data_IF_865445612367
#
_entry.id   IF_865445612367
#
_cell.length_a   1.000
_cell.length_b   1.000
_cell.length_c   1.000
_cell.angle_alpha   90.00
_cell.angle_beta   90.00
_cell.angle_gamma   90.00
#
_symmetry.space_group_name_H-M   'P 1'
#
loop_
_entity.id
_entity.type
_entity.pdbx_description
1 polymer ?
#
# COMPACT_ATOMS: atom_id res chain seq x y z
N UNK A 1 36.55 -43.13 11.77
CA UNK A 1 37.15 -42.69 10.62
C UNK A 1 36.42 -42.51 9.28
N UNK A 2 35.57 -41.00 9.71
CA UNK A 2 34.58 -40.63 8.25
C UNK A 2 35.25 -39.14 8.14
N UNK A 3 35.93 -38.94 6.88
CA UNK A 3 36.34 -37.05 6.67
C UNK A 3 35.07 -37.29 5.31
N UNK A 4 34.00 -36.30 5.82
CA UNK A 4 33.17 -35.77 5.06
C UNK A 4 33.89 -34.69 4.48
N UNK A 5 34.50 -34.98 3.18
CA UNK A 5 34.92 -33.42 2.09
C UNK A 5 34.06 -32.70 1.63
N UNK A 6 33.33 -31.75 2.21
CA UNK A 6 32.69 -31.04 1.56
C UNK A 6 33.32 -30.05 0.47
N UNK A 7 33.75 -30.69 -0.40
CA UNK A 7 34.08 -29.90 -1.61
C UNK A 7 32.94 -29.83 -3.26
N UNK A 8 32.06 -29.71 -3.20
CA UNK A 8 31.28 -29.89 -4.02
C UNK A 8 31.27 -27.89 -4.54
N UNK A 9 32.37 -27.79 -5.61
CA UNK A 9 32.60 -26.78 -6.44
C UNK A 9 31.44 -26.90 -7.44
N UNK A 10 30.04 -25.83 -7.17
CA UNK A 10 29.53 -26.32 -8.01
C UNK A 10 30.03 -25.06 -9.38
N UNK A 11 30.12 -26.06 -10.49
CA UNK A 11 30.78 -25.59 -11.75
C UNK A 11 29.56 -24.65 -12.68
N UNK A 12 28.83 -24.35 -12.24
CA UNK A 12 28.31 -23.32 -13.13
C UNK A 12 28.94 -22.27 -13.72
N UNK A 13 30.20 -22.19 -13.99
CA UNK A 13 31.62 -21.44 -14.49
C UNK A 13 30.17 -20.22 -15.14
N UNK A 14 29.15 -19.45 -14.16
CA UNK A 14 29.61 -17.58 -14.92
C UNK A 14 31.02 -17.32 -14.15
N UNK A 15 32.02 -16.93 -14.79
CA UNK A 15 33.11 -15.80 -14.44
C UNK A 15 32.59 -15.64 -13.16
N UNK A 16 33.80 -15.91 -11.99
CA UNK A 16 33.37 -14.90 -10.63
C UNK A 16 33.09 -13.57 -11.22
N UNK A 17 33.94 -13.08 -11.64
CA UNK A 17 33.87 -11.25 -12.54
C UNK A 17 32.36 -11.45 -13.08
N UNK A 18 31.66 -12.01 -13.93
CA UNK A 18 30.54 -11.72 -14.45
C UNK A 18 29.28 -12.40 -13.03
N UNK A 19 29.50 -12.85 -12.16
CA UNK A 19 28.55 -12.67 -11.14
C UNK A 19 28.81 -11.52 -9.79
N UNK A 20 29.87 -11.28 -9.88
CA UNK A 20 30.27 -10.27 -8.66
C UNK A 20 29.86 -8.63 -9.90
N UNK A 21 30.08 -8.87 -10.78
CA UNK A 21 29.20 -7.79 -11.90
C UNK A 21 27.90 -7.41 -11.93
N UNK A 22 27.09 -8.46 -11.96
CA UNK A 22 25.72 -8.36 -11.65
C UNK A 22 25.20 -7.88 -10.59
N UNK A 23 25.96 -8.59 -9.55
CA UNK A 23 25.48 -8.19 -7.94
C UNK A 23 25.93 -6.95 -7.87
N UNK A 24 26.77 -6.35 -8.04
CA UNK A 24 27.29 -4.76 -7.58
C UNK A 24 26.39 -3.99 -8.85
N UNK A 25 26.06 -4.01 -10.10
CA UNK A 25 24.71 -3.52 -10.73
C UNK A 25 23.16 -3.96 -10.31
N UNK A 26 22.97 -4.90 -9.45
CA UNK A 26 21.99 -4.68 -8.33
C UNK A 26 21.76 -3.93 -7.13
N UNK A 27 22.80 -3.82 -6.78
CA UNK A 27 23.24 -3.29 -5.59
C UNK A 27 23.26 -1.79 -5.70
N UNK A 28 23.92 -1.55 -6.62
CA UNK A 28 23.58 0.11 -7.19
C UNK A 28 22.28 0.40 -7.69
N UNK A 29 21.63 -0.28 -8.47
CA UNK A 29 20.51 0.36 -8.16
C UNK A 29 19.09 0.15 -7.30
N UNK A 30 19.55 -0.89 -6.19
CA UNK A 30 19.17 -1.06 -4.97
C UNK A 30 18.57 0.40 -4.46
N UNK A 31 20.46 0.42 -4.28
CA UNK A 31 20.93 1.71 -3.19
C UNK A 31 20.05 3.44 -3.92
N UNK A 32 20.28 3.42 -4.85
CA UNK A 32 19.75 4.51 -6.03
C UNK A 32 17.92 4.79 -5.42
N UNK A 33 17.27 3.54 -5.42
CA UNK A 33 15.96 3.31 -5.48
C UNK A 33 15.74 3.32 -4.11
N UNK A 34 16.56 2.91 -2.84
CA UNK A 34 16.09 3.72 -1.83
C UNK A 34 16.37 4.46 -1.19
N UNK A 35 17.22 5.20 -2.01
CA UNK A 35 17.52 6.51 -1.59
C UNK A 35 15.89 7.58 -2.39
N UNK A 36 15.69 7.59 -3.69
CA UNK A 36 14.62 8.14 -4.50
C UNK A 36 13.51 7.65 -3.29
N UNK A 37 13.41 6.78 -2.73
CA UNK A 37 11.86 6.12 -1.67
C UNK A 37 12.02 7.24 -0.67
N UNK A 38 13.16 7.22 -0.19
CA UNK A 38 13.52 8.16 0.96
C UNK A 38 13.18 9.38 1.40
N UNK A 39 13.18 9.98 -0.28
CA UNK A 39 12.95 11.78 -0.54
C UNK A 39 11.47 11.63 -1.03
N UNK A 40 10.94 10.83 -1.23
CA UNK A 40 9.30 10.75 -1.99
C UNK A 40 8.25 10.35 -0.54
N UNK A 41 8.13 11.52 0.00
CA UNK A 41 6.81 11.70 0.33
C UNK A 41 5.72 11.65 -0.20
N UNK A 42 4.80 10.70 -0.06
CA UNK A 42 2.96 10.76 -0.59
C UNK A 42 2.33 11.53 0.17
N UNK A 43 1.88 12.03 0.26
CA UNK A 43 1.11 12.98 1.44
C UNK A 43 0.03 11.25 1.59
N UNK A 44 0.15 11.25 2.59
CA UNK A 44 -0.92 10.15 3.44
C UNK A 44 -2.05 11.11 3.80
N UNK A 45 -3.01 10.91 3.31
CA UNK A 45 -4.26 12.17 3.44
C UNK A 45 -5.05 11.67 4.83
N UNK A 46 -5.39 12.69 5.66
CA UNK A 46 -5.80 12.63 6.72
C UNK A 46 -7.02 11.37 6.67
N UNK A 47 -6.54 10.26 7.60
CA UNK A 47 -7.53 9.33 7.77
C UNK A 47 -8.39 9.48 9.12
N UNK A 48 -9.54 9.99 8.94
CA UNK A 48 -10.55 10.17 9.70
C UNK A 48 -10.64 10.25 11.12
N UNK A 49 -10.68 10.80 11.89
CA UNK A 49 -11.16 9.83 13.38
C UNK A 49 -9.31 9.94 14.12
N UNK A 50 -8.40 10.11 13.39
CA UNK A 50 -6.77 10.70 14.34
C UNK A 50 -6.76 11.71 14.28
N UNK A 51 -6.54 11.98 15.74
CA UNK A 51 -6.45 13.01 16.69
C UNK A 51 -5.29 12.74 17.48
N UNK A 52 -4.29 13.63 17.74
CA UNK A 52 -2.86 13.36 18.22
C UNK A 52 -1.99 12.05 18.80
N UNK A 53 -2.59 11.50 17.32
CA UNK A 53 -1.91 9.78 16.80
C UNK A 53 -2.51 8.99 17.17
N UNK A 54 -3.63 9.12 18.14
CA UNK A 54 -4.87 7.99 18.26
C UNK A 54 -5.81 7.74 17.36
N UNK A 55 -6.38 7.30 17.26
CA UNK A 55 -7.63 6.38 16.31
C UNK A 55 -8.74 7.12 17.63
N UNK A 56 -9.69 8.12 17.04
CA UNK A 56 -10.82 8.35 18.06
C UNK A 56 -11.82 8.06 16.71
N UNK A 57 -12.87 6.67 17.50
CA UNK A 57 -14.29 7.25 16.01
C UNK A 57 -15.05 7.85 16.03
N UNK A 58 -15.20 8.79 15.29
CA UNK A 58 -16.02 10.04 14.78
C UNK A 58 -17.53 10.03 15.34
N UNK A 59 -18.15 11.28 16.20
CA UNK A 59 -18.99 10.91 17.11
C UNK A 59 -20.23 10.68 15.41
N UNK A 60 -20.79 11.09 14.55
CA UNK A 60 -21.29 10.68 13.80
C UNK A 60 -21.80 9.30 13.37
N UNK A 61 -20.68 8.41 13.44
CA UNK A 61 -20.41 6.67 13.59
C UNK A 61 -20.66 6.41 14.90
N UNK A 62 -20.62 6.98 16.16
CA UNK A 62 -20.81 6.11 17.57
C UNK A 62 -22.16 5.44 18.08
N UNK A 63 -22.96 5.80 17.03
CA UNK A 63 -24.29 5.29 17.03
C UNK A 63 -24.28 3.51 16.59
N UNK A 64 -23.07 3.19 15.51
CA UNK A 64 -23.06 1.93 14.86
C UNK A 64 -22.22 1.09 15.87
N UNK A 65 -21.44 1.36 16.90
CA UNK A 65 -20.82 0.34 17.88
C UNK A 65 -19.51 -0.12 17.27
N UNK A 66 -19.01 0.23 16.21
CA UNK A 66 -18.08 -0.56 15.71
C UNK A 66 -17.14 -1.51 16.28
N UNK A 67 -17.20 -2.58 16.16
CA UNK A 67 -16.11 -3.40 16.61
C UNK A 67 -15.21 -3.90 15.48
N UNK A 68 -13.65 -3.85 16.09
CA UNK A 68 -12.83 -3.72 15.01
C UNK A 68 -12.80 -5.73 15.00
N UNK A 69 -12.87 -6.70 15.43
CA UNK A 69 -13.32 -7.67 15.11
C UNK A 69 -14.68 -7.98 14.08
N UNK A 70 -15.20 -7.49 13.73
CA UNK A 70 -16.47 -7.25 12.54
C UNK A 70 -15.49 -6.71 11.51
N UNK A 71 -15.54 -5.43 11.80
CA UNK A 71 -15.31 -4.53 10.41
C UNK A 71 -14.00 -4.90 9.89
N UNK A 72 -13.09 -4.97 10.85
CA UNK A 72 -11.85 -5.15 10.21
C UNK A 72 -10.82 -3.31 9.57
N UNK A 73 -10.09 -3.27 9.73
CA UNK A 73 -9.07 -2.23 8.98
C UNK A 73 -9.27 -2.75 7.17
N UNK A 74 -10.50 -1.85 6.44
CA UNK A 74 -11.33 -1.55 5.35
C UNK A 74 -11.36 -0.32 4.76
N UNK A 75 -10.64 0.38 4.53
CA UNK A 75 -10.46 1.61 4.25
C UNK A 75 -11.31 1.81 2.73
N UNK A 76 -11.98 2.85 3.45
CA UNK A 76 -12.88 3.53 2.09
C UNK A 76 -12.77 5.57 1.89
N UNK A 77 -12.69 5.51 0.95
CA UNK A 77 -12.64 7.20 0.27
C UNK A 77 -13.92 7.65 -0.01
N UNK A 78 -14.22 8.26 0.69
CA UNK A 78 -15.32 9.19 0.65
C UNK A 78 -14.86 10.72 0.40
N UNK A 79 -15.85 10.74 -0.44
CA UNK A 79 -15.98 12.18 -1.64
C UNK A 79 -14.34 12.62 -2.60
N UNK A 80 -13.83 11.67 -1.94
CA UNK A 80 -11.82 11.73 -2.86
C UNK A 80 -11.26 12.76 -1.87
N UNK A 81 -11.49 12.87 -1.01
CA UNK A 81 -10.68 13.61 0.31
C UNK A 81 -10.92 12.80 1.71
N UNK A 82 -11.68 12.19 2.12
CA UNK A 82 -11.68 11.71 3.72
C UNK A 82 -11.36 10.43 3.82
N UNK A 83 -10.43 9.87 3.68
CA UNK A 83 -9.93 7.91 4.02
C UNK A 83 -10.40 7.83 5.70
N UNK A 84 -11.48 6.76 5.65
CA UNK A 84 -12.23 6.19 6.57
C UNK A 84 -11.61 4.96 7.26
N UNK A 85 -11.53 4.36 8.52
CA UNK A 85 -11.26 3.38 8.81
C UNK A 85 -11.76 1.66 8.41
N UNK A 86 -12.63 2.06 8.17
CA UNK A 86 -13.90 0.89 7.81
C UNK A 86 -15.58 1.64 7.54
N UNK A 87 -16.28 1.31 6.86
CA UNK A 87 -17.64 1.14 6.26
C UNK A 87 -18.62 1.49 7.48
N UNK A 88 -18.34 1.33 8.57
CA UNK A 88 -18.61 1.82 10.17
C UNK A 88 -18.51 2.67 10.37
N UNK A 89 -17.05 3.01 10.38
CA UNK A 89 -16.81 4.52 11.17
C UNK A 89 -17.07 5.36 10.34
N UNK A 90 -17.72 5.57 9.22
CA UNK A 90 -17.81 6.24 8.16
C UNK A 90 -19.49 6.68 8.34
N UNK A 91 -20.22 5.34 8.69
CA UNK A 91 -21.68 5.63 9.19
C UNK A 91 -22.00 5.27 7.95
N UNK A 92 -21.77 4.82 6.82
CA UNK A 92 -22.54 4.01 6.00
C UNK A 92 -23.70 3.43 5.93
N UNK A 93 -24.67 3.39 5.47
CA UNK A 93 -25.97 2.46 5.86
C UNK A 93 -26.29 1.39 4.25
N UNK A 94 -25.56 2.09 3.35
CA UNK A 94 -26.33 0.98 2.10
C UNK A 94 -24.66 0.71 1.31
N UNK A 95 -24.77 -0.07 0.64
CA UNK A 95 -23.98 -0.50 0.04
C UNK A 95 -24.23 -1.24 -2.07
N UNK A 96 -23.43 -0.33 -2.64
CA UNK A 96 -23.64 -1.09 -4.29
C UNK A 96 -22.49 -1.01 -4.90
N UNK A 97 -22.54 -1.95 -5.95
CA UNK A 97 -21.92 -2.25 -6.75
C UNK A 97 -21.84 -1.35 -8.14
N UNK A 98 -20.75 -0.94 -8.76
CA UNK A 98 -20.69 -0.09 -9.82
C UNK A 98 -19.29 -0.64 -10.39
N UNK A 99 -19.39 -1.17 -11.70
CA UNK A 99 -18.58 -1.24 -12.70
C UNK A 99 -17.68 -2.65 -11.78
N UNK A 100 -17.92 -3.33 -11.17
CA UNK A 100 -17.33 -4.17 -10.49
C UNK A 100 -16.81 -3.97 -9.26
N UNK A 101 -16.87 -2.59 -8.72
CA UNK A 101 -16.11 -1.85 -7.55
C UNK A 101 -17.01 -2.02 -6.69
N UNK A 102 -17.09 -2.33 -5.26
CA UNK A 102 -18.10 -1.93 -4.29
C UNK A 102 -17.77 -0.70 -4.03
N UNK A 103 -18.98 0.29 -3.77
CA UNK A 103 -19.81 1.57 -3.48
C UNK A 103 -20.37 1.71 -2.16
N UNK A 104 -19.84 2.23 -1.48
CA UNK A 104 -20.92 2.82 0.16
C UNK A 104 -21.97 3.96 -0.43
N UNK A 105 -23.05 3.77 0.09
CA UNK A 105 -24.11 5.37 0.24
C UNK A 105 -24.43 5.60 1.66
N UNK A 106 -24.82 6.87 1.67
CA UNK A 106 -26.02 6.93 3.17
C UNK A 106 -24.72 7.28 3.89
N UNK A 107 -23.96 7.61 3.63
CA UNK A 107 -22.86 7.79 4.96
C UNK A 107 -22.54 9.12 5.93
N UNK A 108 -23.42 9.13 7.28
CA UNK A 108 -23.78 9.62 7.93
C UNK A 108 -22.25 10.91 8.38
N UNK A 109 -20.98 10.52 8.20
CA UNK A 109 -19.96 11.43 8.45
C UNK A 109 -19.52 11.69 7.41
N UNK A 110 -19.99 11.87 6.53
CA UNK A 110 -19.21 12.26 4.83
C UNK A 110 -20.32 14.36 5.29
N UNK A 111 -19.58 15.33 4.71
CA UNK A 111 -20.19 16.61 4.74
C UNK A 111 -20.85 16.95 3.00
N UNK A 112 -20.37 16.04 2.59
CA UNK A 112 -20.49 16.50 0.97
C UNK A 112 -21.92 15.38 0.83
N UNK A 113 -23.31 16.50 -0.45
CA UNK A 113 -24.57 15.85 -0.61
C UNK A 113 -24.32 14.43 -1.26
N UNK A 114 -23.24 13.78 -1.75
CA UNK A 114 -22.63 13.11 -3.13
C UNK A 114 -22.55 12.06 -1.94
N UNK A 115 -23.09 11.33 -1.27
CA UNK A 115 -22.20 10.29 -0.85
C UNK A 115 -22.15 8.56 -1.60
N UNK A 116 -21.19 9.09 -2.04
CA UNK A 116 -20.43 7.73 -3.08
C UNK A 116 -19.29 7.56 -2.44
N UNK A 117 -18.94 6.65 -1.97
CA UNK A 117 -17.62 6.21 -1.28
C UNK A 117 -17.02 5.09 -1.78
N UNK A 118 -15.88 4.82 -2.06
CA UNK A 118 -15.30 3.94 -2.68
C UNK A 118 -14.38 2.96 -1.88
N UNK A 119 -13.93 1.81 -2.08
CA UNK A 119 -12.92 1.15 -1.46
C UNK A 119 -11.99 1.50 -1.88
N UNK A 120 -10.76 1.48 -1.35
CA UNK A 120 -9.73 2.01 -1.15
C UNK A 120 -9.02 3.57 -0.35
N UNK A 121 -8.35 3.92 -0.07
CA UNK A 121 -7.20 5.27 0.43
C UNK A 121 -7.94 6.25 -0.81
N UNK A 122 -7.85 7.23 -0.48
CA UNK A 122 -8.01 9.05 -1.19
C UNK A 122 -6.68 9.25 -1.87
N UNK A 123 -5.66 9.07 -0.96
CA UNK A 123 -4.19 9.29 -1.53
C UNK A 123 -3.75 8.19 -2.39
N UNK A 124 -4.66 7.33 -3.36
CA UNK A 124 -4.04 5.91 -4.03
C UNK A 124 -3.65 7.15 -5.41
N UNK A 125 -4.07 8.25 -5.80
CA UNK A 125 -3.88 8.67 -6.49
C UNK A 125 -2.63 9.37 -6.42
N UNK A 126 -2.38 10.13 -5.38
CA UNK A 126 -1.30 11.10 -5.11
C UNK A 126 -0.10 10.07 -5.00
N UNK A 127 -0.01 9.17 -4.67
CA UNK A 127 0.79 8.23 -4.76
C UNK A 127 1.05 7.05 -5.81
N UNK A 128 0.17 6.98 -7.17
CA UNK A 128 -0.10 6.33 -8.30
C UNK A 128 1.40 6.98 -9.55
N UNK A 129 2.03 7.83 -9.12
CA UNK A 129 3.30 8.13 -9.93
C UNK A 129 4.25 7.28 -9.18
N UNK A 130 4.52 7.42 -7.84
CA UNK A 130 5.45 6.69 -7.17
C UNK A 130 5.14 5.01 -7.46
N UNK A 131 4.07 4.66 -7.15
CA UNK A 131 3.91 3.60 -7.29
C UNK A 131 4.38 3.06 -9.00
N UNK A 132 4.14 3.72 -9.47
CA UNK A 132 4.09 3.62 -11.41
C UNK A 132 5.96 3.35 -11.50
N UNK A 133 6.82 4.62 -11.14
CA UNK A 133 7.94 4.44 -10.64
C UNK A 133 8.77 3.22 -10.04
N UNK A 134 7.76 2.41 -8.97
CA UNK A 134 8.72 1.31 -8.32
C UNK A 134 8.69 0.42 -9.50
N UNK A 135 7.46 -0.01 -10.04
CA UNK A 135 7.20 -1.01 -11.16
C UNK A 135 7.86 -1.14 -12.03
N UNK A 136 8.60 0.74 -12.55
CA UNK A 136 9.50 0.70 -13.38
C UNK A 136 10.58 -0.26 -13.25
N UNK A 137 11.30 0.16 -11.90
CA UNK A 137 12.29 -0.17 -11.61
C UNK A 137 12.70 -1.52 -10.88
N UNK A 138 11.55 -1.84 -10.54
CA UNK A 138 11.74 -3.68 -10.40
C UNK A 138 11.36 -4.48 -11.90
N UNK A 139 11.11 -3.94 -12.40
CA UNK A 139 10.47 -4.52 -13.86
C UNK A 139 12.42 -4.30 -14.82
N UNK A 140 12.69 -3.19 -14.78
CA UNK A 140 14.25 -3.53 -15.07
C UNK A 140 15.51 -4.09 -14.35
N UNK A 141 15.37 -3.98 -12.64
CA UNK A 141 15.74 -4.52 -12.40
C UNK A 141 16.04 -6.09 -12.43
N UNK A 142 14.86 -6.71 -12.31
CA UNK A 142 14.87 -8.21 -12.71
C UNK A 142 15.40 -8.30 -14.24
N UNK A 143 14.89 -7.38 -15.29
CA UNK A 143 15.89 -7.88 -16.30
C UNK A 143 17.05 -7.64 -16.71
N UNK A 144 17.67 -6.72 -15.51
CA UNK A 144 19.19 -7.26 -15.99
C UNK A 144 19.39 -8.36 -14.76
N UNK A 145 18.89 -8.77 -13.96
CA UNK A 145 19.37 -9.86 -13.13
C UNK A 145 19.31 -11.06 -13.64
N UNK A 146 17.96 -11.18 -14.67
CA UNK A 146 17.55 -12.57 -15.31
C UNK A 146 18.03 -13.02 -16.57
#
# INVERSE_FOLDING_TARGET
>A
IFRVRFSVRRQDGVKANTAARVGGIVAFFAAIFFVVLSLLSCGVEDLAGIENNEYTQPSCSQQCNCNSEVYGYTPLCVDGTNTFFSPCHAGCSAAGEIGGLITYHNCSCSNSASDNAVMGSCSLISCQAMFSVYQVIFTVTLAVTG
#
